data_IF_217584610056
#
_entry.id   IF_217584610056
#
_cell.length_a   1.000
_cell.length_b   1.000
_cell.length_c   1.000
_cell.angle_alpha   90.00
_cell.angle_beta   90.00
_cell.angle_gamma   90.00
#
_symmetry.space_group_name_H-M   'P 1'
#
loop_
_entity.id
_entity.type
_entity.pdbx_description
1 polymer ?
#
# COMPACT_ATOMS: atom_id res chain seq x y z
N UNK A 1 10.35 -2.15 -16.21
CA UNK A 1 8.26 -3.10 -15.64
C UNK A 1 7.63 -1.83 -15.74
N UNK A 2 8.07 -1.34 -14.14
CA UNK A 2 6.91 0.15 -13.80
C UNK A 2 6.16 0.82 -15.06
N UNK A 3 6.86 1.06 -16.49
CA UNK A 3 6.48 1.64 -17.21
C UNK A 3 5.58 1.21 -18.00
N UNK A 4 5.56 -0.33 -18.23
CA UNK A 4 4.38 -0.93 -18.81
C UNK A 4 3.06 -0.91 -17.92
N UNK A 5 3.45 -1.65 -16.69
CA UNK A 5 2.42 -1.66 -15.69
C UNK A 5 0.91 -0.03 -16.12
N UNK A 6 2.12 0.76 -15.54
CA UNK A 6 1.39 2.13 -15.93
C UNK A 6 1.09 2.48 -17.48
N UNK A 7 1.30 2.09 -18.48
CA UNK A 7 1.15 2.47 -20.03
C UNK A 7 -0.42 1.37 -19.99
N UNK A 8 -0.17 0.00 -19.47
CA UNK A 8 -1.74 -1.06 -18.84
C UNK A 8 -2.83 -0.25 -18.64
N UNK A 9 -2.91 0.69 -17.35
CA UNK A 9 -3.80 0.93 -16.47
C UNK A 9 -4.48 2.36 -17.35
N UNK A 10 -3.08 3.09 -17.63
CA UNK A 10 -3.91 3.98 -18.07
C UNK A 10 -4.37 4.69 -19.30
N UNK A 11 -3.72 3.51 -20.52
CA UNK A 11 -4.21 3.83 -21.61
C UNK A 11 -4.95 2.68 -22.22
N UNK A 12 -4.35 1.40 -21.93
CA UNK A 12 -5.43 0.64 -22.17
C UNK A 12 -6.79 0.06 -20.94
N UNK A 13 -7.04 0.87 -19.81
CA UNK A 13 -8.30 0.80 -19.08
C UNK A 13 -8.14 -0.44 -18.18
N UNK A 14 -6.57 -1.23 -17.92
CA UNK A 14 -6.43 -2.58 -17.89
C UNK A 14 -7.07 -2.28 -15.92
N UNK A 15 -7.35 -2.73 -15.24
CA UNK A 15 -7.44 -3.18 -13.94
C UNK A 15 -6.66 -4.29 -13.60
N UNK A 16 -5.14 -3.65 -12.86
CA UNK A 16 -4.14 -4.44 -12.73
C UNK A 16 -3.88 -4.49 -10.82
N UNK A 17 -3.61 -6.03 -10.71
CA UNK A 17 -4.06 -6.32 -8.97
C UNK A 17 -2.50 -6.98 -8.96
N UNK A 18 -1.76 -6.05 -8.01
CA UNK A 18 0.01 -6.42 -7.93
C UNK A 18 0.03 -6.50 -6.53
N UNK A 19 0.83 -8.08 -6.35
CA UNK A 19 1.42 -8.38 -5.47
C UNK A 19 3.19 -8.32 -4.79
N UNK A 20 3.40 -7.27 -4.09
CA UNK A 20 4.76 -7.14 -4.05
C UNK A 20 5.41 -6.92 -2.65
N UNK A 21 6.98 -7.37 -2.44
CA UNK A 21 7.05 -6.67 -0.71
C UNK A 21 8.01 -5.61 -0.91
N UNK A 22 7.77 -4.40 -2.25
CA UNK A 22 8.82 -3.46 -2.37
C UNK A 22 7.41 -2.52 -1.96
N UNK A 23 7.33 -1.49 -1.06
CA UNK A 23 6.34 -0.66 -0.76
C UNK A 23 6.82 0.87 -1.52
N UNK A 24 8.14 0.71 -1.93
CA UNK A 24 8.13 2.13 -2.38
C UNK A 24 7.72 2.00 -3.83
N UNK A 25 7.44 0.73 -4.27
CA UNK A 25 7.38 0.58 -5.88
C UNK A 25 5.61 0.56 -5.73
N UNK A 26 5.22 0.49 -4.77
CA UNK A 26 3.49 0.46 -4.77
C UNK A 26 3.27 1.84 -4.77
N UNK A 27 3.65 2.70 -3.95
CA UNK A 27 3.81 4.22 -3.48
C UNK A 27 3.42 4.84 -4.85
N UNK A 28 4.68 4.33 -5.74
CA UNK A 28 4.66 4.74 -7.14
C UNK A 28 3.84 4.81 -8.19
N UNK A 29 3.33 2.88 -7.94
CA UNK A 29 2.72 2.60 -9.52
C UNK A 29 1.01 2.35 -8.93
N UNK A 30 1.01 2.34 -7.82
CA UNK A 30 -0.62 1.91 -7.49
C UNK A 30 -1.21 3.23 -7.09
N UNK A 31 -2.89 3.19 -7.31
CA UNK A 31 -3.77 3.92 -6.65
C UNK A 31 -4.27 4.06 -5.19
N UNK A 32 -4.06 2.40 -4.97
CA UNK A 32 -4.52 1.84 -3.71
C UNK A 32 -4.12 0.43 -3.23
N UNK A 33 -3.40 0.85 -1.90
CA UNK A 33 -2.56 -0.40 -1.30
C UNK A 33 -3.75 -1.09 -0.07
N UNK A 34 -3.26 -2.44 -0.37
CA UNK A 34 -4.63 -3.41 0.84
C UNK A 34 -3.12 -3.67 1.62
N UNK A 35 -3.19 -4.20 3.01
CA UNK A 35 -2.03 -4.75 3.83
C UNK A 35 -2.99 -6.14 3.89
N UNK A 36 -2.47 -6.97 3.87
CA UNK A 36 -2.87 -8.82 3.89
C UNK A 36 -2.24 -8.72 5.29
N UNK A 37 -2.43 -9.26 6.35
CA UNK A 37 -1.84 -9.95 8.01
C UNK A 37 -2.85 -10.92 8.37
N UNK A 38 -2.81 -12.63 8.49
CA UNK A 38 -3.55 -13.29 8.96
C UNK A 38 -4.81 -13.84 8.03
N UNK A 39 -4.45 -13.44 7.13
CA UNK A 39 -5.85 -13.34 6.10
C UNK A 39 -6.84 -12.32 6.15
N UNK A 40 -6.23 -11.35 6.16
CA UNK A 40 -7.75 -10.50 7.12
C UNK A 40 -7.01 -9.48 6.35
N UNK A 41 -8.21 -8.25 5.66
CA UNK A 41 -7.14 -7.16 5.14
C UNK A 41 -7.44 -6.40 6.21
N UNK A 42 -5.86 -5.75 6.89
CA UNK A 42 -6.13 -4.74 7.69
C UNK A 42 -6.09 -3.43 7.59
N UNK A 43 -5.63 -2.99 6.45
CA UNK A 43 -6.02 -1.95 6.04
C UNK A 43 -6.19 -1.91 4.19
N UNK A 44 -6.69 -0.48 3.49
CA UNK A 44 -7.03 -0.32 2.28
C UNK A 44 -7.15 1.23 1.69
N UNK A 45 -6.32 1.49 0.98
CA UNK A 45 -6.67 3.12 0.81
C UNK A 45 -5.70 3.22 -0.13
N UNK A 46 -5.75 4.87 -0.20
CA UNK A 46 -4.31 5.37 -0.98
C UNK A 46 -3.24 5.25 -0.31
N UNK A 47 -2.46 5.07 -0.87
CA UNK A 47 -0.85 5.66 0.34
C UNK A 47 -0.51 6.54 1.25
N UNK A 48 -0.87 7.50 0.53
CA UNK A 48 -0.94 8.64 1.22
C UNK A 48 -1.95 9.37 3.01
N UNK A 49 -3.41 8.31 2.22
CA UNK A 49 -4.48 8.37 3.07
C UNK A 49 -3.82 7.44 4.00
N UNK A 50 -3.10 6.12 4.16
CA UNK A 50 -2.95 4.95 5.31
C UNK A 50 -1.55 5.93 6.04
N UNK A 51 -0.84 6.49 5.16
CA UNK A 51 0.49 6.98 6.15
C UNK A 51 -0.31 7.88 7.16
N UNK A 52 -1.19 9.17 6.28
CA UNK A 52 -1.91 10.13 7.04
C UNK A 52 -2.61 9.34 8.76
N UNK A 53 -3.64 8.16 8.23
CA UNK A 53 -4.70 7.62 9.00
C UNK A 53 -3.49 6.98 10.14
N UNK A 54 -2.50 6.00 9.74
CA UNK A 54 -1.88 5.72 10.85
C UNK A 54 -0.02 6.42 11.26
N UNK A 55 -0.69 7.45 11.23
CA UNK A 55 0.62 8.76 11.61
C UNK A 55 1.93 8.40 11.22
N UNK A 56 2.02 8.03 10.23
CA UNK A 56 3.73 6.90 9.62
C UNK A 56 3.94 8.05 8.91
N UNK A 57 5.41 7.95 8.58
CA UNK A 57 6.24 8.45 7.43
C UNK A 57 5.87 7.83 6.33
N UNK A 58 5.97 6.77 6.24
CA UNK A 58 5.67 6.03 4.32
C UNK A 58 4.79 4.59 5.54
N UNK A 59 4.62 3.86 3.80
CA UNK A 59 3.85 3.01 4.11
C UNK A 59 4.47 1.40 4.58
N UNK A 60 5.70 1.21 4.90
CA UNK A 60 6.68 0.76 5.60
C UNK A 60 6.51 0.59 6.96
N UNK A 61 6.43 1.72 7.44
CA UNK A 61 5.85 1.99 8.97
C UNK A 61 4.47 1.70 9.16
N UNK A 62 3.70 2.22 8.19
CA UNK A 62 2.28 1.69 8.15
C UNK A 62 2.10 -0.31 8.27
N UNK A 63 3.20 -0.77 7.63
CA UNK A 63 2.82 -2.02 7.47
C UNK A 63 3.61 -2.69 8.48
N UNK A 64 4.53 -2.07 9.07
CA UNK A 64 4.71 -2.80 10.40
C UNK A 64 3.99 -2.78 11.72
N UNK A 65 3.41 -1.54 11.86
CA UNK A 65 2.56 -0.87 12.84
C UNK A 65 1.22 -2.42 12.65
N UNK A 66 0.91 -2.23 11.50
CA UNK A 66 -0.17 -3.69 11.33
C UNK A 66 0.16 -5.11 11.27
N UNK A 67 1.14 -5.11 11.56
CA UNK A 67 1.69 -6.70 11.30
C UNK A 67 2.50 -7.16 12.24
N UNK A 68 3.19 -6.41 13.13
CA UNK A 68 3.65 -6.63 14.43
C UNK A 68 3.05 -6.02 15.61
N UNK A 69 2.40 -5.02 15.66
CA UNK A 69 1.72 -4.25 16.67
C UNK A 69 2.55 -3.20 17.26
N UNK A 70 3.76 -2.99 16.84
CA UNK A 70 4.67 -2.08 16.98
C UNK A 70 4.46 -0.52 16.43
N UNK A 71 4.53 0.21 17.49
CA UNK A 71 4.71 1.52 16.98
C UNK A 71 3.29 2.76 16.17
N UNK A 72 2.02 1.59 16.65
CA UNK A 72 1.06 2.48 16.37
C UNK A 72 -0.25 2.30 17.19
N UNK A 73 -0.02 2.79 18.40
CA UNK A 73 -1.12 3.13 19.31
C UNK A 73 -0.91 4.20 20.37
N UNK A 74 -1.61 5.24 20.09
CA UNK A 74 -1.68 6.33 21.26
C UNK A 74 -3.64 6.57 21.08
N UNK A 75 -4.10 5.69 21.46
CA UNK A 75 -5.67 6.55 22.39
C UNK A 75 -5.53 7.68 23.45
#
# INVERSE_FOLDING_TARGET
MRNLLKKLSTEDNLTIILTTHDLNEVTELCDRVGILNEGKLAAIGEPSELEEKFRAANLEEVFTGLVTGEGVYQE
#
